data_IF_485141685468
#
_entry.id   IF_485141685468
#
_cell.length_a   1.000
_cell.length_b   1.000
_cell.length_c   1.000
_cell.angle_alpha   90.00
_cell.angle_beta   90.00
_cell.angle_gamma   90.00
#
_symmetry.space_group_name_H-M   'P 1'
#
loop_
_entity.id
_entity.type
_entity.pdbx_description
1 polymer ?
#
# COMPACT_ATOMS: atom_id res chain seq x y z
N UNK A 1 8.29 -8.91 38.40
CA UNK A 1 7.14 -9.06 38.52
C UNK A 1 6.57 -7.87 37.72
N UNK A 2 6.81 -7.39 36.84
CA UNK A 2 6.24 -6.37 35.91
C UNK A 2 6.63 -6.39 34.77
N UNK A 3 5.57 -7.15 33.78
CA UNK A 3 5.32 -7.32 32.59
C UNK A 3 3.46 -8.36 31.97
N UNK A 4 3.11 -7.68 33.07
CA UNK A 4 1.24 -8.26 31.97
C UNK A 4 0.43 -7.42 32.07
N UNK A 5 1.32 -5.99 32.26
CA UNK A 5 -0.19 -4.65 31.81
C UNK A 5 0.16 -3.77 30.45
N UNK A 6 0.35 -4.75 29.41
CA UNK A 6 0.04 -4.05 27.88
C UNK A 6 -1.29 -4.88 27.07
N UNK A 7 -1.25 -6.11 27.25
CA UNK A 7 -2.27 -6.78 26.53
C UNK A 7 -3.49 -6.12 26.73
N UNK A 8 -4.23 -5.08 27.55
CA UNK A 8 -5.77 -4.80 28.30
C UNK A 8 -5.75 -3.77 27.63
N UNK A 9 -5.32 -3.29 26.46
CA UNK A 9 -6.12 -1.98 26.04
C UNK A 9 -6.44 -2.07 24.25
N UNK A 10 -6.46 -4.05 23.91
CA UNK A 10 -7.14 -3.71 22.68
C UNK A 10 -8.75 -4.81 22.97
N UNK A 11 -9.47 -4.53 24.43
CA UNK A 11 -10.72 -5.01 24.53
C UNK A 11 -11.75 -3.92 24.42
N UNK A 12 -11.83 -2.52 23.55
CA UNK A 12 -12.95 -2.22 23.26
C UNK A 12 -13.35 -1.59 21.45
N UNK A 13 -13.34 -2.43 21.03
CA UNK A 13 -14.04 -2.20 19.79
C UNK A 13 -15.51 -1.60 20.30
N UNK A 14 -15.35 0.07 20.66
CA UNK A 14 -16.90 0.55 20.90
C UNK A 14 -16.46 0.86 19.16
N UNK A 15 -18.07 0.84 18.59
CA UNK A 15 -18.73 1.02 17.48
C UNK A 15 -18.87 3.05 17.41
N UNK A 16 -16.88 2.76 16.47
CA UNK A 16 -16.42 3.84 16.03
C UNK A 16 -17.10 4.11 14.73
N UNK A 17 -18.08 4.84 15.03
CA UNK A 17 -19.24 5.42 13.23
C UNK A 17 -17.64 6.17 12.48
N UNK A 18 -17.35 5.24 11.40
CA UNK A 18 -16.09 5.74 10.67
C UNK A 18 -16.64 6.82 10.34
N UNK A 19 -15.14 7.70 10.18
CA UNK A 19 -14.95 9.21 10.37
C UNK A 19 -15.40 9.82 8.53
N UNK A 20 -16.05 10.96 8.27
CA UNK A 20 -16.60 11.24 7.08
C UNK A 20 -15.76 10.66 6.25
N UNK A 21 -14.59 10.53 6.13
CA UNK A 21 -13.50 10.06 5.26
C UNK A 21 -13.66 8.60 4.40
N UNK A 22 -13.68 7.57 5.52
CA UNK A 22 -13.71 6.64 5.41
C UNK A 22 -15.27 6.48 5.41
N UNK A 23 -16.66 7.05 5.29
CA UNK A 23 -17.60 6.53 4.87
C UNK A 23 -17.47 7.08 3.52
N UNK A 24 -17.31 8.06 3.37
CA UNK A 24 -17.47 8.96 1.74
C UNK A 24 -16.20 7.64 0.89
N UNK A 25 -14.71 7.15 1.31
CA UNK A 25 -14.21 6.31 0.76
C UNK A 25 -14.92 5.16 0.25
N UNK A 26 -15.73 4.38 1.68
CA UNK A 26 -16.32 3.17 0.85
C UNK A 26 -17.46 3.27 -0.24
N UNK A 27 -18.64 4.24 0.41
CA UNK A 27 -19.22 4.72 -1.05
C UNK A 27 -18.49 5.00 -2.23
N UNK A 28 -17.61 5.73 -2.16
CA UNK A 28 -17.12 5.54 -4.13
C UNK A 28 -16.96 4.43 -4.24
N UNK A 29 -16.26 3.69 -3.63
CA UNK A 29 -15.90 2.14 -4.20
C UNK A 29 -16.99 1.74 -4.69
N UNK A 30 -18.07 1.78 -3.94
CA UNK A 30 -19.43 0.87 -4.27
C UNK A 30 -19.92 1.76 -5.66
N UNK A 31 -19.91 2.84 -5.76
CA UNK A 31 -20.90 3.14 -6.62
C UNK A 31 -19.71 3.49 -7.81
N UNK A 32 -18.26 3.15 -7.60
CA UNK A 32 -17.40 3.00 -8.48
C UNK A 32 -17.81 1.47 -9.26
N UNK A 33 -17.99 1.01 -8.31
CA UNK A 33 -17.51 -0.85 -8.78
C UNK A 33 -18.91 -1.08 -9.69
N UNK A 34 -20.00 -0.62 -8.84
CA UNK A 34 -21.44 -0.83 -10.01
C UNK A 34 -21.76 0.53 -10.95
N UNK A 35 -21.69 1.38 -10.49
CA UNK A 35 -21.97 2.43 -11.77
C UNK A 35 -21.12 2.99 -13.08
N UNK A 36 -19.54 2.43 -12.34
CA UNK A 36 -18.50 3.14 -12.93
C UNK A 36 -18.10 4.47 -12.44
N UNK A 37 -16.64 4.33 -12.40
CA UNK A 37 -15.99 5.80 -12.17
C UNK A 37 -16.12 7.05 -12.53
N UNK A 38 -16.50 7.10 -13.95
CA UNK A 38 -16.76 7.82 -15.01
C UNK A 38 -17.95 8.38 -14.80
N UNK A 39 -19.39 7.79 -14.90
CA UNK A 39 -20.88 7.98 -14.73
C UNK A 39 -21.30 8.32 -13.14
N UNK A 40 -20.02 8.28 -12.40
CA UNK A 40 -20.41 8.46 -10.49
C UNK A 40 -19.94 9.93 -10.35
N UNK A 41 -20.82 10.98 -9.85
CA UNK A 41 -20.10 12.08 -9.44
C UNK A 41 -19.75 12.20 -7.75
N UNK A 42 -18.88 13.71 -7.81
CA UNK A 42 -19.21 14.16 -6.23
C UNK A 42 -20.07 13.67 -5.68
N UNK A 43 -21.27 14.58 -5.74
CA UNK A 43 -22.43 14.98 -5.17
C UNK A 43 -23.16 14.09 -4.90
N UNK A 44 -23.25 12.71 -6.04
CA UNK A 44 -23.87 11.68 -5.67
C UNK A 44 -22.84 10.64 -4.61
N UNK A 45 -21.52 10.33 -4.97
CA UNK A 45 -20.93 10.06 -3.26
C UNK A 45 -21.29 10.72 -2.08
N UNK A 46 -21.55 12.06 -1.66
CA UNK A 46 -21.30 12.71 -0.87
C UNK A 46 -22.62 12.34 -0.22
N UNK A 47 -23.85 12.45 -1.21
CA UNK A 47 -25.27 12.50 -0.70
C UNK A 47 -25.76 10.72 -0.62
N UNK A 48 -25.20 9.96 -0.60
CA UNK A 48 -25.12 8.45 -0.30
C UNK A 48 -24.50 8.02 1.16
N UNK A 49 -24.16 9.09 1.90
CA UNK A 49 -23.64 9.15 3.03
C UNK A 49 -23.56 10.34 4.13
N UNK A 50 -25.01 10.91 3.38
CA UNK A 50 -25.99 11.81 4.15
C UNK A 50 -24.93 13.21 4.41
N UNK A 51 -23.80 13.53 2.97
CA UNK A 51 -23.01 15.01 2.94
C UNK A 51 -23.30 15.26 1.84
N UNK A 52 -22.74 16.80 2.02
CA UNK A 52 -23.00 17.72 0.71
C UNK A 52 -21.63 17.82 -0.11
N UNK A 53 -21.78 17.57 -1.84
CA UNK A 53 -20.48 17.74 -2.38
C UNK A 53 -19.45 18.84 -2.19
N UNK A 54 -20.17 20.21 -1.77
CA UNK A 54 -18.77 20.40 -0.69
C UNK A 54 -18.14 20.38 0.09
N UNK A 55 -19.06 19.40 1.12
CA UNK A 55 -18.16 19.06 2.03
C UNK A 55 -16.96 17.85 1.67
N UNK A 56 -17.63 16.94 0.57
CA UNK A 56 -16.88 16.25 -0.27
C UNK A 56 -14.76 16.74 -0.80
N UNK A 57 -15.43 17.63 -1.50
CA UNK A 57 -14.33 19.02 -1.77
C UNK A 57 -13.43 19.59 -0.62
N UNK A 58 -14.12 19.54 0.58
CA UNK A 58 -13.15 19.76 1.32
C UNK A 58 -12.40 19.29 2.22
N UNK A 59 -12.92 17.74 1.76
CA UNK A 59 -11.76 16.69 2.34
C UNK A 59 -11.20 16.00 1.27
N UNK A 60 -12.06 15.87 -0.07
CA UNK A 60 -10.46 15.42 -1.14
C UNK A 60 -10.54 16.58 -2.18
N UNK A 61 -9.50 16.50 -3.02
CA UNK A 61 -9.02 17.60 -3.91
C UNK A 61 -9.91 16.81 -5.26
N UNK A 62 -10.02 15.78 -5.40
CA UNK A 62 -10.69 15.84 -6.68
C UNK A 62 -11.38 14.06 -6.14
N UNK A 63 -12.46 13.78 -7.60
CA UNK A 63 -12.79 11.89 -6.86
C UNK A 63 -12.11 11.21 -6.87
N UNK A 64 -10.78 11.21 -7.85
CA UNK A 64 -10.13 9.75 -7.81
C UNK A 64 -9.44 9.59 -6.47
N UNK A 65 -8.95 10.82 -5.79
CA UNK A 65 -8.46 10.75 -4.15
C UNK A 65 -9.36 10.19 -3.28
N UNK A 66 -10.73 10.01 -3.66
CA UNK A 66 -11.31 9.02 -2.67
C UNK A 66 -10.71 7.42 -2.04
N UNK A 67 -10.17 7.12 -4.11
CA UNK A 67 -9.87 5.33 -3.43
C UNK A 67 -8.19 5.81 -2.95
N UNK A 68 -7.73 6.60 -3.02
CA UNK A 68 -6.39 6.63 -2.19
C UNK A 68 -6.38 7.35 -0.57
N UNK A 69 -7.71 7.45 -0.01
CA UNK A 69 -7.40 8.02 0.95
C UNK A 69 -6.58 7.01 1.70
N UNK A 70 -6.07 7.21 3.22
CA UNK A 70 -5.26 5.80 3.96
C UNK A 70 -3.81 6.02 3.26
N UNK A 71 -3.41 6.49 2.27
CA UNK A 71 -2.26 5.91 1.79
C UNK A 71 -0.68 6.62 2.72
N UNK A 72 -1.37 7.38 3.63
CA UNK A 72 0.03 8.24 4.21
C UNK A 72 -0.27 7.25 5.69
N UNK A 73 -1.19 6.27 6.14
CA UNK A 73 -0.89 5.37 6.95
C UNK A 73 0.11 4.51 6.61
N UNK A 74 -0.18 3.95 5.43
CA UNK A 74 0.44 2.98 4.58
C UNK A 74 1.81 3.44 4.37
N UNK A 75 2.37 4.72 3.93
CA UNK A 75 3.61 4.55 3.51
C UNK A 75 4.29 5.16 4.71
N UNK A 76 3.95 5.79 5.66
CA UNK A 76 4.10 5.62 7.35
C UNK A 76 4.95 4.37 7.61
N UNK A 77 3.97 3.26 7.55
CA UNK A 77 4.56 1.96 7.73
C UNK A 77 5.69 1.69 7.08
N UNK A 78 5.86 2.11 6.03
CA UNK A 78 7.24 1.71 5.22
C UNK A 78 8.28 2.19 5.65
N UNK A 79 8.02 3.77 6.06
CA UNK A 79 9.02 4.38 6.79
C UNK A 79 9.33 3.90 8.36
N UNK A 80 8.24 3.48 9.32
CA UNK A 80 9.02 2.72 10.45
C UNK A 80 9.53 1.36 10.16
N UNK A 81 9.10 0.81 8.99
CA UNK A 81 9.59 -0.90 8.56
C UNK A 81 11.20 -0.57 8.40
N UNK A 82 11.55 0.46 7.36
CA UNK A 82 12.79 1.30 7.12
C UNK A 82 13.68 1.43 8.55
N UNK A 83 13.02 2.34 9.61
CA UNK A 83 13.53 3.24 10.41
C UNK A 83 13.57 1.76 11.64
N UNK A 84 13.17 0.88 11.75
CA UNK A 84 12.94 -0.34 12.68
C UNK A 84 14.30 -1.76 12.13
N UNK A 85 14.63 -1.09 10.99
CA UNK A 85 15.33 -2.55 10.93
C UNK A 85 17.06 -2.48 11.65
N UNK A 86 17.54 -3.27 11.87
CA UNK A 86 18.52 -3.17 12.13
C UNK A 86 20.04 -2.71 11.80
N UNK A 87 20.69 -1.58 12.71
CA UNK A 87 21.50 -0.97 12.01
C UNK A 87 22.70 -1.25 10.98
N UNK A 88 23.26 -2.27 10.59
CA UNK A 88 23.87 -3.39 9.97
C UNK A 88 22.90 -3.56 8.75
N UNK A 89 22.25 -3.81 8.14
CA UNK A 89 21.20 -4.26 7.82
C UNK A 89 21.72 -4.05 6.47
N UNK A 90 21.54 -4.54 5.01
CA UNK A 90 21.84 -4.43 3.91
C UNK A 90 20.81 -3.69 3.47
N UNK A 91 20.71 -2.59 2.32
CA UNK A 91 19.56 -2.09 1.62
C UNK A 91 18.74 -2.99 1.34
N UNK A 92 18.62 -3.99 0.76
CA UNK A 92 17.38 -5.09 0.71
C UNK A 92 16.90 -5.62 2.07
N UNK A 93 17.70 -6.03 3.18
CA UNK A 93 17.19 -6.08 4.43
C UNK A 93 16.28 -5.42 4.91
N UNK A 94 16.89 -3.77 5.19
CA UNK A 94 16.16 -2.91 5.50
C UNK A 94 14.79 -2.87 4.40
N UNK A 95 14.55 -3.17 3.43
CA UNK A 95 13.18 -2.90 2.26
C UNK A 95 12.31 -4.25 2.78
N UNK A 96 13.14 -5.45 3.14
CA UNK A 96 12.34 -6.93 3.76
C UNK A 96 11.48 -6.04 4.78
N UNK A 97 12.32 -5.44 5.77
CA UNK A 97 11.87 -5.61 7.15
C UNK A 97 10.59 -4.07 6.48
N UNK A 98 10.58 -3.34 5.72
CA UNK A 98 9.57 -2.24 5.25
C UNK A 98 8.37 -3.24 4.68
N UNK A 99 8.39 -4.07 4.11
CA UNK A 99 7.54 -4.87 3.47
C UNK A 99 6.54 -5.53 4.72
N UNK A 100 7.64 -6.13 5.24
CA UNK A 100 6.62 -6.63 6.73
C UNK A 100 5.51 -6.07 7.55
N UNK A 101 6.37 -4.72 7.78
CA UNK A 101 5.37 -3.60 8.42
C UNK A 101 4.19 -3.22 8.12
N UNK A 102 4.64 -3.44 6.33
CA UNK A 102 2.90 -2.74 5.68
C UNK A 102 1.78 -3.88 5.63
N UNK A 103 2.68 -5.20 5.96
CA UNK A 103 1.88 -6.28 5.33
C UNK A 103 0.71 -6.67 6.49
N UNK A 104 1.20 -5.99 7.78
CA UNK A 104 -0.05 -6.27 8.93
C UNK A 104 -1.17 -4.76 8.07
N UNK A 105 -0.77 -4.06 7.34
CA UNK A 105 -1.90 -3.15 6.82
C UNK A 105 -3.19 -3.97 6.13
N UNK A 106 -2.67 -5.21 5.79
CA UNK A 106 -3.69 -6.20 4.64
C UNK A 106 -3.75 -7.55 5.59
N UNK A 107 -5.05 -7.57 6.54
CA UNK A 107 -5.38 -9.13 7.09
C UNK A 107 -6.61 -9.31 6.21
N UNK A 108 -6.64 -10.51 6.45
CA UNK A 108 -7.39 -11.08 5.45
C UNK A 108 -8.40 -10.79 4.87
N UNK A 109 -9.34 -10.32 5.99
CA UNK A 109 -10.88 -9.37 5.96
C UNK A 109 -10.76 -8.46 5.24
N UNK A 110 -9.38 -7.85 4.78
CA UNK A 110 -9.42 -6.39 3.34
C UNK A 110 -9.42 -6.94 2.37
N UNK A 111 -9.19 -8.36 2.00
CA UNK A 111 -9.05 -8.79 0.69
C UNK A 111 -9.96 -8.72 -0.25
N UNK A 112 -11.45 -8.74 0.08
CA UNK A 112 -12.49 -8.40 -0.60
C UNK A 112 -12.43 -6.92 -1.09
N UNK A 113 -11.99 -5.68 -0.37
CA UNK A 113 -11.80 -4.69 -0.71
C UNK A 113 -11.32 -4.25 -1.52
N UNK A 114 -10.07 -4.71 -1.58
CA UNK A 114 -8.73 -4.29 -2.13
C UNK A 114 -8.74 -5.11 -3.50
N UNK A 115 -9.68 -6.39 -3.48
CA UNK A 115 -10.12 -6.83 -5.05
C UNK A 115 -10.75 -6.12 -5.38
N UNK A 116 -12.08 -5.42 -5.02
CA UNK A 116 -12.60 -4.66 -5.61
C UNK A 116 -12.29 -3.16 -6.13
N UNK A 117 -11.47 -2.80 -4.85
CA UNK A 117 -10.51 -1.37 -5.57
C UNK A 117 -9.62 -1.67 -6.77
N UNK A 118 -8.93 -2.56 -6.68
CA UNK A 118 -7.81 -2.91 -7.99
C UNK A 118 -9.00 -3.22 -9.04
N UNK A 119 -10.11 -3.99 -9.39
CA UNK A 119 -10.84 -3.93 -9.90
C UNK A 119 -11.29 -2.71 -11.04
N UNK A 120 -11.72 -1.78 -9.67
CA UNK A 120 -12.05 -0.14 -10.57
C UNK A 120 -11.07 0.15 -10.95
N UNK A 121 -9.76 0.41 -10.39
CA UNK A 121 -8.52 0.86 -10.97
C UNK A 121 -8.12 0.47 -12.37
N UNK A 122 -8.23 -0.90 -12.59
CA UNK A 122 -8.31 -1.80 -13.79
C UNK A 122 -8.94 -0.90 -15.01
N UNK A 123 -10.27 -0.70 -14.68
CA UNK A 123 -11.09 -0.43 -15.43
C UNK A 123 -11.01 1.14 -16.70
N UNK A 124 -10.29 1.93 -15.47
CA UNK A 124 -10.23 3.32 -15.76
C UNK A 124 -8.78 3.76 -16.02
N UNK A 125 -8.41 4.55 -16.95
CA UNK A 125 -7.03 4.94 -17.31
C UNK A 125 -6.65 6.20 -16.50
N UNK A 126 -7.70 6.78 -15.94
CA UNK A 126 -7.38 7.71 -14.93
C UNK A 126 -7.02 7.39 -13.96
N UNK A 127 -7.62 6.64 -13.03
CA UNK A 127 -6.70 5.61 -11.69
C UNK A 127 -5.78 5.18 -12.24
N UNK A 128 -6.01 4.27 -12.82
CA UNK A 128 -4.07 3.54 -13.03
C UNK A 128 -3.00 4.73 -13.50
N UNK A 129 -2.93 5.65 -13.96
CA UNK A 129 -2.34 7.13 -14.32
C UNK A 129 -2.00 7.06 -12.53
N UNK A 130 -3.31 7.26 -11.85
CA UNK A 130 -2.71 8.22 -10.35
C UNK A 130 -2.38 7.34 -9.80
N UNK A 131 -2.63 5.62 -9.89
CA UNK A 131 -1.75 5.00 -9.18
C UNK A 131 -0.21 4.45 -9.54
N UNK A 132 -0.05 4.41 -10.67
CA UNK A 132 1.35 4.53 -11.14
C UNK A 132 2.52 5.92 -10.34
N UNK A 133 1.65 6.93 -10.33
CA UNK A 133 2.23 7.96 -9.66
C UNK A 133 2.61 8.13 -8.12
N UNK A 134 1.56 7.50 -7.67
CA UNK A 134 1.83 7.25 -6.43
C UNK A 134 2.72 6.47 -5.75
N UNK A 135 2.79 5.38 -6.65
CA UNK A 135 3.75 4.54 -6.29
C UNK A 135 5.20 4.90 -6.44
N UNK A 136 5.26 5.68 -7.95
CA UNK A 136 6.63 6.34 -7.99
C UNK A 136 6.55 6.81 -7.00
N UNK A 137 6.10 8.21 -6.43
CA UNK A 137 5.83 8.57 -5.06
C UNK A 137 6.71 7.75 -3.68
N UNK A 138 5.79 6.64 -3.56
CA UNK A 138 6.31 5.82 -2.57
C UNK A 138 8.04 5.13 -2.47
N UNK A 139 8.37 4.90 -3.50
CA UNK A 139 9.73 4.75 -4.03
C UNK A 139 10.75 5.81 -4.03
N UNK A 140 10.37 6.76 -4.71
CA UNK A 140 11.25 7.88 -4.08
C UNK A 140 11.51 8.53 -2.51
N UNK A 141 10.18 7.90 -1.73
CA UNK A 141 10.12 8.23 -0.31
C UNK A 141 11.04 6.80 0.23
N UNK A 142 11.08 6.12 -0.03
CA UNK A 142 11.75 4.98 0.77
C UNK A 142 12.97 5.27 0.46
N UNK A 143 13.61 5.76 -0.95
CA UNK A 143 15.20 5.57 -1.58
C UNK A 143 15.84 6.93 -0.75
N UNK A 144 14.87 8.07 -0.01
CA UNK A 144 15.06 9.44 0.77
C UNK A 144 15.04 8.63 1.99
N UNK A 145 14.55 7.53 2.50
CA UNK A 145 14.66 7.00 3.78
C UNK A 145 15.88 5.89 4.07
N UNK A 146 15.83 5.34 3.07
CA UNK A 146 17.80 4.33 2.81
C UNK A 146 18.39 5.22 2.97
N UNK A 147 18.81 6.84 2.03
CA UNK A 147 19.79 7.62 2.04
C UNK A 147 20.00 8.04 3.17
N UNK A 148 18.97 8.53 4.32
CA UNK A 148 19.08 8.83 5.59
C UNK A 148 19.69 7.75 6.46
N UNK A 149 19.85 6.81 6.21
CA UNK A 149 20.37 5.18 6.96
C UNK A 149 21.84 5.02 6.49
N UNK A 150 22.26 5.46 5.22
CA UNK A 150 23.53 6.01 5.00
C UNK A 150 23.78 5.15 3.43
N UNK A 151 22.74 4.58 2.94
CA UNK A 151 22.72 3.71 1.72
C UNK A 151 22.75 4.51 0.85
N UNK A 152 24.15 4.79 -0.17
CA UNK A 152 24.84 5.33 -1.14
C UNK A 152 23.79 5.16 -2.40
N UNK A 153 23.82 5.85 -3.38
CA UNK A 153 23.46 5.75 -4.60
C UNK A 153 24.01 4.85 -5.68
N UNK A 154 24.02 3.97 -6.10
CA UNK A 154 22.31 3.81 -6.78
C UNK A 154 21.78 2.68 -6.00
N UNK A 155 21.99 2.05 -5.16
CA UNK A 155 21.95 1.03 -4.16
C UNK A 155 20.13 1.57 -3.64
N UNK A 156 20.08 2.72 -3.21
CA UNK A 156 19.12 2.97 -2.53
C UNK A 156 17.99 3.01 -3.04
N UNK A 157 18.11 3.50 -4.33
CA UNK A 157 17.42 4.20 -5.95
C UNK A 157 16.70 2.29 -6.16
N UNK A 158 17.53 1.37 -6.19
CA UNK A 158 17.79 -0.02 -6.32
C UNK A 158 16.76 -0.90 -5.16
N UNK A 159 16.68 -0.85 -4.42
CA UNK A 159 16.35 -1.13 -3.53
C UNK A 159 15.27 -0.57 -3.25
N UNK A 160 14.52 0.91 -3.20
CA UNK A 160 13.28 1.19 -2.98
C UNK A 160 12.50 0.78 -4.32
N UNK A 161 12.63 0.65 -5.58
CA UNK A 161 12.15 0.06 -6.85
C UNK A 161 11.66 -1.42 -6.74
N UNK A 162 13.00 -2.12 -5.97
CA UNK A 162 13.04 -3.46 -5.55
C UNK A 162 11.35 -3.62 -4.75
N UNK A 163 11.27 -2.84 -3.56
CA UNK A 163 10.65 -3.29 -2.26
C UNK A 163 9.17 -2.72 -3.17
N UNK A 164 9.06 -1.72 -4.08
CA UNK A 164 7.58 -1.59 -4.06
C UNK A 164 7.22 -2.57 -5.43
N UNK A 165 8.15 -2.34 -6.30
CA UNK A 165 8.23 -3.95 -7.43
C UNK A 165 7.63 -5.31 -6.58
N UNK A 166 8.06 -5.53 -5.73
CA UNK A 166 7.87 -6.90 -4.48
C UNK A 166 6.42 -6.68 -4.18
N UNK A 167 6.03 -5.69 -3.39
CA UNK A 167 4.77 -5.36 -2.98
C UNK A 167 3.54 -5.54 -4.03
N UNK A 168 3.95 -4.60 -4.93
CA UNK A 168 2.89 -5.27 -6.02
C UNK A 168 2.69 -6.23 -7.10
N UNK A 169 3.69 -6.71 -6.84
CA UNK A 169 3.44 -8.31 -7.44
C UNK A 169 2.94 -9.08 -6.40
N UNK A 170 3.24 -8.99 -5.02
CA UNK A 170 2.09 -9.78 -4.18
C UNK A 170 1.18 -9.38 -3.97
N UNK A 171 0.51 -7.73 -3.53
CA UNK A 171 -0.49 -7.59 -3.79
C UNK A 171 -1.25 -8.34 -5.10
N UNK A 172 -1.06 -8.26 -5.85
CA UNK A 172 -1.78 -8.95 -7.36
C UNK A 172 -2.03 -10.12 -7.10
N UNK A 173 -0.87 -10.90 -6.40
CA UNK A 173 -1.35 -12.34 -6.34
C UNK A 173 -2.34 -12.42 -4.90
N UNK A 174 -2.50 -11.66 -3.90
CA UNK A 174 -3.06 -11.73 -2.61
C UNK A 174 -4.16 -11.51 -2.88
N UNK A 175 -4.72 -10.57 -3.72
CA UNK A 175 -6.10 -10.38 -4.53
C UNK A 175 -6.66 -11.22 -4.87
N UNK A 176 -6.10 -12.31 -5.88
CA UNK A 176 -6.27 -13.62 -6.45
C UNK A 176 -7.47 -14.15 -5.43
N UNK A 177 -8.85 -14.74 -6.79
CA UNK A 177 -9.73 -15.40 -6.62
C UNK A 177 -8.75 -17.07 -5.61
N UNK A 178 -9.30 -17.62 -4.89
CA UNK A 178 -9.00 -18.62 -4.33
C UNK A 178 -7.34 -18.82 -3.86
N UNK A 179 -6.73 -17.73 -3.38
CA UNK A 179 -5.87 -17.11 -2.42
C UNK A 179 -5.76 -17.03 -1.41
N UNK A 180 -5.44 -18.20 -0.06
CA UNK A 180 -5.45 -17.85 1.25
C UNK A 180 -4.32 -17.50 1.70
N UNK A 181 -3.48 -17.85 1.19
CA UNK A 181 -1.69 -17.15 1.93
C UNK A 181 -1.91 -15.96 2.34
N UNK A 182 -1.18 -15.66 3.50
CA UNK A 182 -1.40 -14.36 3.78
C UNK A 182 -0.57 -13.25 2.99
N UNK A 183 0.05 -11.35 3.03
CA UNK A 183 0.58 -10.85 1.94
C UNK A 183 2.00 -11.03 2.76
N UNK A 184 2.19 -11.04 3.75
CA UNK A 184 3.21 -11.15 4.42
C UNK A 184 4.24 -13.07 3.65
N UNK A 185 3.44 -13.88 3.77
CA UNK A 185 3.78 -14.86 3.01
C UNK A 185 4.48 -15.02 1.51
N UNK A 186 3.46 -14.04 0.95
CA UNK A 186 3.56 -14.09 -0.47
C UNK A 186 4.54 -13.26 -1.07
N UNK A 187 4.96 -11.79 -0.43
CA UNK A 187 6.27 -10.78 -0.05
C UNK A 187 7.45 -11.60 0.08
N UNK A 188 7.47 -12.43 1.34
CA UNK A 188 8.50 -13.07 1.61
C UNK A 188 9.38 -14.42 0.05
N UNK A 189 8.02 -14.61 -0.74
CA UNK A 189 8.18 -15.60 -1.56
C UNK A 189 8.66 -14.64 -2.99
N UNK A 190 8.12 -13.75 -2.94
CA UNK A 190 8.72 -12.73 -4.22
C UNK A 190 9.79 -12.21 -3.79
N UNK A 191 10.48 -11.69 -2.67
CA UNK A 191 11.56 -11.21 -2.13
C UNK A 191 12.74 -12.18 -2.74
N UNK A 192 12.62 -13.58 -2.18
CA UNK A 192 13.36 -14.74 -2.74
C UNK A 192 13.42 -14.81 -4.23
N UNK A 193 12.89 -14.67 -4.95
CA UNK A 193 12.66 -15.08 -6.31
C UNK A 193 13.21 -13.10 -7.09
N UNK A 194 12.83 -12.34 -6.72
CA UNK A 194 14.01 -11.36 -6.89
C UNK A 194 15.18 -11.78 -6.51
N UNK A 195 15.68 -12.06 -5.40
CA UNK A 195 16.95 -12.81 -5.02
C UNK A 195 17.76 -13.94 -5.81
N UNK A 196 17.12 -14.25 -6.53
CA UNK A 196 17.64 -15.06 -7.27
C UNK A 196 17.76 -14.38 -9.01
N UNK A 197 16.79 -13.87 -9.25
CA UNK A 197 16.88 -12.94 -10.36
C UNK A 197 18.05 -12.31 -10.65
N UNK A 198 18.25 -11.72 -9.35
CA UNK A 198 19.69 -10.35 -8.89
C UNK A 198 20.88 -11.60 -8.80
N UNK A 199 20.90 -12.54 -8.16
CA UNK A 199 22.09 -13.44 -7.78
C UNK A 199 22.75 -14.11 -9.43
N UNK A 200 22.18 -13.87 -10.51
CA UNK A 200 22.29 -14.13 -11.92
C UNK A 200 23.32 -13.68 -12.56
N UNK A 201 24.91 -13.60 -11.51
CA UNK A 201 25.69 -13.12 -11.90
C UNK A 201 26.46 -12.88 -13.30
N UNK A 202 26.60 -14.41 -13.86
CA UNK A 202 26.72 -14.21 -15.16
C UNK A 202 26.31 -13.36 -16.35
N UNK A 203 24.95 -12.78 -16.61
CA UNK A 203 25.10 -11.87 -17.44
C UNK A 203 25.54 -10.74 -17.41
N UNK A 204 26.58 -9.81 -16.78
CA UNK A 204 27.72 -9.01 -16.84
C UNK A 204 28.67 -9.34 -17.41
N UNK A 205 29.39 -10.33 -17.12
CA UNK A 205 30.61 -11.13 -18.00
C UNK A 205 30.39 -10.96 -19.76
N UNK A 206 29.07 -10.89 -20.15
CA UNK A 206 29.18 -11.09 -21.24
C UNK A 206 28.02 -9.78 -22.44
N UNK A 207 27.99 -8.32 -21.10
CA UNK A 207 28.32 -7.45 -22.21
C UNK A 207 29.54 -6.60 -22.11
N UNK A 208 30.02 -6.43 -23.96
CA UNK A 208 31.38 -6.23 -23.91
C UNK A 208 31.98 -4.63 -23.36
#
# INVERSE_FOLDING_TARGET
MMAVAVITRLGFMTRWEPGARERLQAAALELFATSGFEQTTAAEIAQSVGLTERTFFRLFSDKREVLFYGQDLFLQAFLDGVAGAPADASPLEIVASALQAVAAFFPAERRPYARTRQAVIDRNSALQERERHKVAGLANTIAEALHARGVEEPAATLAAASGTTVFGIALAQWIREGEERSLADIEAGVFRELLKVAGEVTVLEKIP
#
